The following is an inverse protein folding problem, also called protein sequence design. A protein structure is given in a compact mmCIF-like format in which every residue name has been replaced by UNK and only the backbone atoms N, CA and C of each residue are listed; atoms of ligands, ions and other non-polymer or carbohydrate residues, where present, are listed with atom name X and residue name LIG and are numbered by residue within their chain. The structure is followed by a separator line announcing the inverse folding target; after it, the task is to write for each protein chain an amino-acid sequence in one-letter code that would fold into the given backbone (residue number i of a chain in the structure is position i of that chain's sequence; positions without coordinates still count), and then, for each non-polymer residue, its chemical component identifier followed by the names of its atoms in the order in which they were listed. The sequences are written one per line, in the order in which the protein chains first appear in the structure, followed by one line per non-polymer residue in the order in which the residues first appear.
data_IF_387334813514
#
_entry.id   IF_387334813514
#
_cell.length_a   1.000
_cell.length_b   1.000
_cell.length_c   1.000
_cell.angle_alpha   90.00
_cell.angle_beta   90.00
_cell.angle_gamma   90.00
#
_symmetry.space_group_name_H-M   'P 1'
#
loop_
_entity.id
_entity.type
_entity.pdbx_description
1 polymer ?
#
# COMPACT_ATOMS: atom_id res chain seq x y z
N UNK A 1 2.62 2.34 9.57
CA UNK A 1 2.74 2.97 8.56
C UNK A 1 2.66 4.64 8.51
N UNK A 2 1.11 5.05 8.63
CA UNK A 2 1.49 6.73 8.68
C UNK A 2 2.10 7.34 9.66
N UNK A 3 2.02 7.46 10.85
CA UNK A 3 3.71 7.65 11.53
C UNK A 3 5.20 7.78 11.17
N UNK A 4 5.29 6.58 10.77
CA UNK A 4 6.62 6.25 9.68
C UNK A 4 6.67 7.70 8.64
N UNK A 5 5.99 7.19 7.92
CA UNK A 5 6.07 8.65 6.83
C UNK A 5 5.95 9.88 7.10
N UNK A 6 5.16 10.49 7.75
CA UNK A 6 5.31 11.20 9.08
C UNK A 6 6.48 11.86 9.27
N UNK A 7 7.47 10.70 10.13
CA UNK A 7 8.69 11.07 10.22
C UNK A 7 9.61 10.61 9.28
N UNK A 8 9.15 10.57 7.92
CA UNK A 8 10.05 10.22 6.53
C UNK A 8 10.60 9.11 6.61
N UNK A 9 10.30 8.46 7.20
CA UNK A 9 11.22 6.82 7.66
C UNK A 9 10.28 5.89 6.87
N UNK A 10 11.56 5.62 5.69
CA UNK A 10 10.89 4.39 4.91
C UNK A 10 11.10 2.85 5.23
N UNK A 11 9.52 1.79 4.79
CA UNK A 11 8.99 0.85 5.05
C UNK A 11 9.06 -0.06 4.34
N UNK A 12 8.91 -1.49 4.22
CA UNK A 12 8.66 -2.41 3.22
C UNK A 12 7.59 -3.17 3.54
N UNK A 13 6.66 -3.27 2.46
CA UNK A 13 5.19 -4.20 2.34
C UNK A 13 5.38 -5.46 1.39
N UNK A 14 4.07 -6.50 1.73
CA UNK A 14 4.08 -6.76 0.92
C UNK A 14 2.76 -7.25 0.41
N UNK A 15 2.12 -7.15 -0.35
CA UNK A 15 0.56 -7.46 -0.44
C UNK A 15 0.04 -8.19 -2.02
N UNK A 16 -1.05 -8.71 -1.82
CA UNK A 16 -1.47 -9.15 -3.06
C UNK A 16 -2.22 -8.05 -3.85
N UNK A 17 -1.12 -8.05 -5.41
CA UNK A 17 -1.83 -7.60 -6.61
C UNK A 17 -3.43 -7.80 -6.52
N UNK A 18 -4.47 -6.64 -7.03
CA UNK A 18 -5.66 -6.87 -7.57
C UNK A 18 -5.72 -5.54 -8.86
N UNK A 19 -6.01 -5.90 -10.13
CA UNK A 19 -6.78 -5.03 -10.60
C UNK A 19 -8.37 -5.07 -10.80
N UNK A 20 -9.09 -4.31 -10.61
CA UNK A 20 -10.45 -4.98 -10.54
C UNK A 20 -11.26 -4.48 -11.95
N UNK A 21 -10.70 -3.08 -12.81
CA UNK A 21 -11.11 -3.02 -13.99
C UNK A 21 -10.82 -4.36 -15.08
N UNK A 22 -9.97 -5.13 -14.58
CA UNK A 22 -9.86 -6.34 -15.12
C UNK A 22 -9.78 -7.80 -14.85
N UNK A 23 -10.67 -7.43 -13.80
CA UNK A 23 -10.67 -8.66 -12.70
C UNK A 23 -10.12 -9.63 -12.57
N UNK A 24 -8.02 -8.93 -12.49
CA UNK A 24 -6.79 -10.01 -12.44
C UNK A 24 -5.98 -9.45 -11.37
N UNK A 25 -5.64 -10.72 -10.63
CA UNK A 25 -4.55 -10.59 -10.13
C UNK A 25 -3.08 -11.02 -9.91
N UNK A 26 -1.94 -10.17 -10.22
CA UNK A 26 -0.71 -10.55 -10.71
C UNK A 26 0.37 -11.08 -9.70
N UNK A 27 -0.90 -11.32 -8.67
CA UNK A 27 -0.22 -12.20 -7.42
C UNK A 27 0.40 -11.18 -6.50
N UNK A 28 1.59 -12.11 -5.47
CA UNK A 28 2.29 -10.98 -4.51
C UNK A 28 2.73 -9.83 -4.80
N UNK A 29 2.98 -8.97 -4.56
CA UNK A 29 4.12 -7.59 -4.63
C UNK A 29 5.00 -7.56 -3.75
N UNK A 30 5.47 -7.47 -3.39
CA UNK A 30 6.98 -6.58 -2.08
C UNK A 30 7.67 -5.35 -2.87
N UNK A 31 7.74 -4.51 -1.95
CA UNK A 31 8.13 -3.03 -2.25
C UNK A 31 8.69 -2.88 -0.75
N UNK A 32 10.47 -2.13 -0.75
CA UNK A 32 10.92 -2.06 -0.38
C UNK A 32 11.32 -0.34 -0.30
N UNK A 33 11.67 0.00 0.97
CA UNK A 33 12.66 1.38 0.49
C UNK A 33 11.17 2.57 0.20
N UNK A 34 9.72 2.55 0.85
CA UNK A 34 8.84 2.96 0.30
C UNK A 34 7.76 4.13 1.64
N UNK A 35 7.58 5.39 0.84
CA UNK A 35 6.85 6.11 2.03
C UNK A 35 5.62 6.46 1.78
N UNK A 36 4.20 6.25 2.57
CA UNK A 36 3.33 6.57 2.37
C UNK A 36 2.85 8.36 1.79
N UNK A 37 1.63 7.98 0.61
CA UNK A 37 2.08 9.38 -0.10
C UNK A 37 0.14 9.91 0.57
N UNK A 38 -0.22 11.28 0.51
CA UNK A 38 -1.79 11.50 0.84
C UNK A 38 -2.66 10.99 -0.06
N UNK A 39 -3.39 9.71 -0.16
CA UNK A 39 -4.43 9.35 -0.30
C UNK A 39 -5.57 10.24 -1.00
N UNK A 40 -6.13 9.29 -2.25
CA UNK A 40 -7.31 10.16 -2.32
C UNK A 40 -8.19 10.31 -0.89
N UNK A 41 -8.64 12.09 -1.07
CA UNK A 41 -9.77 12.62 -0.35
C UNK A 41 -10.45 11.57 -0.10
N UNK A 42 -11.72 11.71 0.78
CA UNK A 42 -13.21 10.64 0.81
C UNK A 42 -13.78 11.50 0.08
N UNK A 43 -14.12 12.41 -0.56
CA UNK A 43 -14.85 13.47 -1.26
C UNK A 43 -14.75 12.86 -2.87
N UNK A 44 -13.51 11.95 -2.76
CA UNK A 44 -13.11 11.85 -4.52
C UNK A 44 -13.03 10.43 -4.66
N UNK A 45 -13.61 9.64 -3.73
CA UNK A 45 -13.69 8.10 -4.06
C UNK A 45 -14.57 7.64 -2.93
N UNK A 46 -15.41 6.36 -3.22
CA UNK A 46 -16.05 5.43 -2.53
C UNK A 46 -15.17 4.32 -1.96
N UNK A 47 -13.49 4.31 -2.51
CA UNK A 47 -12.33 3.33 -2.01
C UNK A 47 -11.60 3.98 -1.59
N UNK A 48 -11.47 5.12 -0.93
CA UNK A 48 -10.38 6.16 -0.12
C UNK A 48 -9.86 5.85 1.09
N UNK A 49 -10.51 4.74 1.29
CA UNK A 49 -10.99 4.12 2.82
C UNK A 49 -9.89 2.60 2.58
N UNK A 50 -10.02 2.01 1.55
CA UNK A 50 -9.59 1.37 1.03
C UNK A 50 -8.33 0.72 0.00
N UNK A 51 -7.85 2.53 -0.68
CA UNK A 51 -6.43 2.66 -1.50
C UNK A 51 -5.50 2.90 -0.86
N UNK A 52 -4.31 2.48 -0.32
CA UNK A 52 -2.98 3.19 -0.22
C UNK A 52 -2.17 3.51 -1.29
N UNK A 53 -1.73 5.28 -0.87
CA UNK A 53 -0.87 5.43 -2.02
C UNK A 53 0.66 5.55 -1.65
N UNK A 54 1.28 5.15 -2.24
CA UNK A 54 3.18 5.14 -1.85
C UNK A 54 3.64 5.59 -2.95
N UNK A 55 4.98 6.19 -2.34
CA UNK A 55 6.02 6.33 -3.41
C UNK A 55 7.01 5.66 -2.90
N UNK A 56 8.08 4.94 -4.13
CA UNK A 56 9.36 3.82 -4.29
C UNK A 56 10.23 5.40 -4.26
N UNK A 57 10.53 5.17 -3.07
CA UNK A 57 12.26 6.14 -2.71
C UNK A 57 13.59 6.31 -3.93
N UNK A 58 13.15 4.83 -4.28
CA UNK A 58 14.45 4.70 -5.92
C UNK A 58 14.17 5.57 -7.10
N UNK A 59 12.96 4.88 -7.07
CA UNK A 59 12.70 5.74 -8.51
C UNK A 59 11.66 7.10 -8.58
N UNK A 60 11.28 7.23 -7.37
CA UNK A 60 10.18 8.37 -7.63
C UNK A 60 8.60 8.00 -7.71
N UNK A 61 8.65 6.70 -8.39
CA UNK A 61 7.16 6.33 -8.66
C UNK A 61 6.27 6.09 -7.64
N UNK A 62 5.74 7.10 -7.77
CA UNK A 62 4.05 6.53 -7.14
C UNK A 62 3.03 5.74 -7.66
N UNK A 63 2.88 4.41 -6.80
CA UNK A 63 1.73 3.44 -6.85
C UNK A 63 0.61 3.19 -5.71
N UNK A 64 -0.03 2.98 -5.90
CA UNK A 64 -1.15 2.00 -4.69
C UNK A 64 -1.97 0.60 -4.73
N UNK A 65 -1.85 0.37 -3.63
CA UNK A 65 -2.01 -1.07 -3.08
C UNK A 65 -3.52 -0.58 -2.44
N UNK A 66 -4.24 -1.86 -2.51
CA UNK A 66 -5.28 -2.15 -1.48
C UNK A 66 -4.98 -2.78 -0.10
N UNK A 67 -5.70 -2.06 1.02
CA UNK A 67 -5.05 -2.03 2.52
C UNK A 67 -5.81 -3.19 3.05
N UNK A 68 -6.62 -3.76 3.12
CA UNK A 68 -7.24 -4.92 2.84
C UNK A 68 -6.21 -6.67 2.21
N UNK A 69 -5.79 -6.03 1.19
CA UNK A 69 -4.54 -7.24 0.75
C UNK A 69 -3.36 -6.90 1.40
N UNK A 70 -3.31 -6.37 2.38
CA UNK A 70 -1.84 -6.50 2.65
C UNK A 70 -1.66 -7.32 3.67
N UNK A 71 -0.54 -7.80 3.27
CA UNK A 71 0.18 -9.22 3.90
C UNK A 71 0.87 -9.32 5.30
N UNK A 72 2.06 -7.91 4.93
CA UNK A 72 3.70 -8.19 5.95
C UNK A 72 3.82 -6.53 5.88
N UNK A 73 4.16 -6.23 6.91
CA UNK A 73 4.79 -4.76 7.15
C UNK A 73 6.28 -4.72 7.77
N UNK A 74 6.99 -4.51 7.23
CA UNK A 74 8.46 -4.54 7.70
C UNK A 74 8.91 -5.79 8.12
N UNK A 75 8.51 -7.18 7.74
CA UNK A 75 8.98 -8.84 7.93
C UNK A 75 8.09 -8.93 8.55
N UNK A 76 6.91 -8.38 9.03
CA UNK A 76 5.84 -8.81 10.28
C UNK A 76 4.58 -9.17 9.34
N UNK A 77 4.33 -10.39 9.19
CA UNK A 77 3.15 -11.10 9.20
C UNK A 77 2.01 -10.34 9.44
N UNK A 78 0.81 -10.08 8.98
CA UNK A 78 -0.10 -9.45 9.02
C UNK A 78 -1.76 -10.23 9.00
N UNK A 79 -1.95 -10.79 10.33
CA UNK A 79 -3.22 -11.73 10.83
C UNK A 79 -3.93 -10.49 10.30
N UNK A 80 -5.03 -11.04 9.66
CA UNK A 80 -6.40 -10.73 9.51
C UNK A 80 -6.88 -11.53 10.26
N UNK A 81 -7.25 -10.97 11.77
CA UNK A 81 -8.14 -11.43 12.78
C UNK A 81 -9.42 -11.70 12.25
N UNK A 82 -10.02 -13.19 12.46
CA UNK A 82 -11.29 -13.20 12.52
C UNK A 82 -11.73 -12.63 13.66
#
# INVERSE_FOLDING_TARGET
MRNLSEQNIPFSIKYCSFNESKKESKGFKSENNILLMKGYRRNQSDKSDLLVSFQRMDTRQRRQFYLPLLIEFNGIKIKNGK
#
